data_IF_832980972874
#
_entry.id   IF_832980972874
#
_cell.length_a   1.000
_cell.length_b   1.000
_cell.length_c   1.000
_cell.angle_alpha   90.00
_cell.angle_beta   90.00
_cell.angle_gamma   90.00
#
_symmetry.space_group_name_H-M   'P 1'
#
loop_
_entity.id
_entity.type
_entity.pdbx_description
1 polymer ?
#
# COMPACT_ATOMS: atom_id res chain seq x y z
N UNK A 1 5.47 1.27 26.98
CA UNK A 1 5.09 2.64 26.48
C UNK A 1 6.13 2.74 25.70
N UNK A 2 6.07 3.56 24.67
CA UNK A 2 6.19 4.33 23.01
C UNK A 2 7.87 4.91 23.13
N UNK A 3 7.68 6.00 24.94
CA UNK A 3 8.77 6.12 25.25
C UNK A 3 9.28 6.06 26.82
N UNK A 4 9.80 4.52 27.03
CA UNK A 4 10.12 3.90 28.53
C UNK A 4 10.70 4.73 29.16
N UNK A 5 11.85 5.09 28.30
CA UNK A 5 12.87 5.94 29.28
C UNK A 5 12.98 7.56 29.35
N UNK A 6 11.97 7.96 28.36
CA UNK A 6 11.78 9.33 28.58
C UNK A 6 12.69 10.04 28.25
N UNK A 7 13.05 9.32 27.01
CA UNK A 7 14.31 10.25 26.45
C UNK A 7 14.36 11.39 25.32
N UNK A 8 12.77 11.09 25.04
CA UNK A 8 12.29 11.61 23.59
C UNK A 8 12.37 11.24 22.68
N UNK A 9 12.86 10.07 22.38
CA UNK A 9 13.03 8.73 21.20
C UNK A 9 11.62 8.24 21.26
N UNK A 10 10.78 8.07 20.53
CA UNK A 10 10.06 7.15 20.46
C UNK A 10 10.30 5.18 19.55
N UNK A 11 10.21 4.31 20.42
CA UNK A 11 10.09 3.16 20.21
C UNK A 11 11.81 2.55 19.48
N UNK A 12 12.41 3.48 20.53
CA UNK A 12 14.03 2.97 20.46
C UNK A 12 13.94 0.79 20.18
N UNK A 13 15.20 1.25 19.23
CA UNK A 13 15.77 -0.20 19.04
C UNK A 13 17.36 -0.10 19.09
N UNK A 14 18.35 -0.15 19.64
CA UNK A 14 19.13 -0.30 19.70
C UNK A 14 20.54 -1.47 19.67
N UNK A 15 21.68 -1.98 19.63
CA UNK A 15 22.16 -2.99 20.24
C UNK A 15 22.44 -3.09 21.24
N UNK A 16 21.89 -2.30 22.60
CA UNK A 16 21.98 -2.61 23.40
C UNK A 16 20.98 -3.09 24.09
N UNK A 17 19.68 -2.61 24.13
CA UNK A 17 18.40 -2.23 24.51
C UNK A 17 17.36 -1.98 23.11
N UNK A 18 16.13 -2.20 23.90
CA UNK A 18 15.10 -1.84 22.83
C UNK A 18 13.81 -1.67 23.86
N UNK A 19 12.75 -0.89 23.93
CA UNK A 19 11.69 -0.40 24.39
C UNK A 19 10.45 -1.73 23.65
N UNK A 20 10.21 -1.93 25.27
CA UNK A 20 8.76 -3.11 24.99
C UNK A 20 7.64 -2.38 24.35
N UNK A 21 7.06 -2.57 23.07
CA UNK A 21 6.21 -1.87 22.75
C UNK A 21 4.89 -2.50 22.78
N UNK A 22 3.66 -1.88 23.38
CA UNK A 22 2.18 -2.42 22.84
C UNK A 22 2.17 -1.92 21.31
N UNK A 23 1.71 -2.96 20.84
CA UNK A 23 1.62 -2.90 19.03
C UNK A 23 0.16 -3.18 18.69
N UNK A 24 -0.46 -3.96 19.25
CA UNK A 24 -1.86 -4.20 19.13
C UNK A 24 -2.84 -3.27 19.23
N UNK A 25 -3.69 -2.85 17.88
CA UNK A 25 -4.19 -2.12 17.54
C UNK A 25 -5.89 -1.89 18.93
N UNK A 26 -5.76 -1.05 19.85
CA UNK A 26 -7.09 -0.77 20.46
C UNK A 26 -8.10 -0.12 19.89
N UNK A 27 -8.01 0.18 18.70
CA UNK A 27 -9.18 1.59 17.85
C UNK A 27 -8.79 1.15 16.67
N UNK A 28 -9.27 1.27 15.77
CA UNK A 28 -9.23 1.06 13.92
C UNK A 28 -8.77 2.60 13.98
N UNK A 29 -7.29 2.81 13.18
CA UNK A 29 -7.17 4.04 13.16
C UNK A 29 -6.65 4.01 11.33
N UNK A 30 -7.39 5.17 10.82
CA UNK A 30 -6.93 5.89 9.50
C UNK A 30 -6.69 7.17 9.20
N UNK A 31 -6.02 7.64 8.66
CA UNK A 31 -5.66 9.37 8.22
C UNK A 31 -6.12 9.63 6.83
N UNK A 32 -7.08 10.85 6.84
CA UNK A 32 -7.65 11.39 5.67
C UNK A 32 -6.74 12.04 5.16
N UNK A 33 -6.15 11.86 3.94
CA UNK A 33 -5.27 12.79 3.23
C UNK A 33 -5.58 14.03 2.83
N UNK A 34 -5.46 15.21 3.85
CA UNK A 34 -6.48 16.29 3.78
C UNK A 34 -4.84 17.37 4.35
N UNK A 35 -4.71 18.32 4.01
CA UNK A 35 -3.56 19.48 4.33
C UNK A 35 -5.33 20.81 5.05
N UNK A 36 -5.80 21.21 4.36
CA UNK A 36 -6.49 21.86 4.84
C UNK A 36 -7.90 21.91 4.49
N UNK A 37 -9.05 22.65 4.55
CA UNK A 37 -10.53 22.55 4.80
C UNK A 37 -10.82 21.90 3.29
N UNK A 38 -11.10 23.03 2.26
CA UNK A 38 -11.00 22.70 1.23
C UNK A 38 -10.95 20.79 0.97
N UNK A 39 -9.51 20.45 1.21
CA UNK A 39 -9.31 18.84 0.92
C UNK A 39 -9.93 18.18 1.75
N UNK A 40 -10.58 18.42 2.83
CA UNK A 40 -11.54 17.82 3.68
C UNK A 40 -12.66 17.70 3.29
N UNK A 41 -13.57 18.78 2.64
CA UNK A 41 -14.63 18.32 2.28
C UNK A 41 -15.26 17.70 1.01
N UNK A 42 -13.81 17.81 -0.21
CA UNK A 42 -13.66 17.09 -1.64
C UNK A 42 -13.33 15.75 -0.90
N UNK A 43 -12.52 15.34 -0.02
CA UNK A 43 -12.57 14.02 0.55
C UNK A 43 -13.89 13.19 1.03
N UNK A 44 -14.27 14.31 2.33
CA UNK A 44 -15.75 13.55 2.98
C UNK A 44 -16.83 13.22 1.53
N UNK A 45 -16.54 14.47 0.72
CA UNK A 45 -17.73 14.22 -0.45
C UNK A 45 -17.81 12.85 -1.71
N UNK A 46 -16.16 12.50 -1.64
CA UNK A 46 -15.79 11.50 -2.08
C UNK A 46 -15.97 9.91 -1.28
N UNK A 47 -16.07 9.87 -0.02
CA UNK A 47 -16.46 9.22 1.09
C UNK A 47 -17.92 8.70 0.94
N UNK A 48 -18.63 10.03 1.20
CA UNK A 48 -20.27 9.81 0.75
C UNK A 48 -20.57 9.15 -0.69
N UNK A 49 -19.93 9.62 -1.54
CA UNK A 49 -20.22 9.07 -3.39
C UNK A 49 -19.88 7.45 -2.72
N UNK A 50 -18.74 7.10 -2.51
CA UNK A 50 -18.29 5.95 -2.79
C UNK A 50 -19.62 4.74 -1.35
N UNK A 51 -19.55 5.62 -0.35
CA UNK A 51 -20.80 4.41 0.30
C UNK A 51 -22.47 4.26 -0.21
N UNK A 52 -22.59 5.68 -1.20
CA UNK A 52 -23.94 5.26 -1.70
C UNK A 52 -23.89 4.83 -2.88
N UNK A 53 -22.46 4.61 -3.68
CA UNK A 53 -23.03 4.29 -5.23
C UNK A 53 -22.10 3.03 -5.35
N UNK A 54 -21.40 2.25 -4.27
CA UNK A 54 -20.22 1.38 -4.57
C UNK A 54 -21.38 0.03 -4.57
N UNK A 55 -22.39 0.22 -3.69
CA UNK A 55 -23.23 -1.56 -3.77
C UNK A 55 -23.60 -1.42 -4.69
N UNK A 56 -23.71 -2.70 -5.10
CA UNK A 56 -24.59 -3.21 -6.44
C UNK A 56 -23.93 -2.82 -7.45
N UNK A 57 -22.66 -1.80 -7.62
CA UNK A 57 -22.05 -1.78 -8.71
C UNK A 57 -21.25 -3.05 -9.21
N UNK A 58 -21.06 -2.96 -10.64
CA UNK A 58 -20.08 -4.10 -11.49
C UNK A 58 -18.47 -3.65 -10.70
N UNK A 59 -18.41 -2.55 -11.12
CA UNK A 59 -16.85 -2.09 -10.71
C UNK A 59 -16.30 -2.57 -9.28
N UNK A 60 -17.24 -2.35 -8.10
CA UNK A 60 -17.07 -2.64 -6.88
C UNK A 60 -16.59 -4.16 -6.69
N UNK A 61 -17.25 -5.09 -7.69
CA UNK A 61 -16.63 -6.36 -7.55
C UNK A 61 -15.54 -7.07 -8.51
N UNK A 62 -14.32 -5.23 -9.14
CA UNK A 62 -13.50 -6.03 -9.84
C UNK A 62 -12.56 -5.61 -8.87
N UNK A 63 -11.32 -6.98 -8.97
CA UNK A 63 -10.14 -6.85 -8.34
C UNK A 63 -8.91 -6.63 -10.00
N UNK A 64 -8.32 -5.61 -9.38
CA UNK A 64 -6.76 -5.31 -10.33
C UNK A 64 -5.56 -5.77 -9.36
N UNK A 65 -4.89 -6.81 -10.19
CA UNK A 65 -3.54 -7.13 -9.38
C UNK A 65 -2.44 -6.47 -10.48
N UNK A 66 -1.59 -5.68 -9.78
CA UNK A 66 -0.69 -5.22 -10.63
C UNK A 66 0.20 -5.88 -10.31
N UNK A 67 1.59 -6.02 -10.86
CA UNK A 67 2.75 -7.15 -10.76
C UNK A 67 3.95 -7.23 -11.34
N UNK A 68 4.85 -7.62 -10.89
CA UNK A 68 5.85 -8.50 -11.72
C UNK A 68 6.74 -9.47 -10.94
N UNK A 69 8.00 -9.41 -11.53
CA UNK A 69 8.70 -10.13 -11.03
C UNK A 69 9.57 -9.11 -9.97
N UNK A 70 9.49 -9.41 -8.27
CA UNK A 70 10.46 -8.26 -7.59
C UNK A 70 11.60 -8.61 -7.35
N UNK A 71 12.14 -9.80 -6.99
CA UNK A 71 13.74 -10.16 -7.31
C UNK A 71 14.12 -11.06 -8.14
N UNK A 72 14.15 -10.46 -9.64
CA UNK A 72 14.94 -11.26 -11.08
C UNK A 72 15.78 -11.84 -10.98
N UNK A 73 16.54 -11.62 -10.05
CA UNK A 73 18.27 -12.00 -9.40
C UNK A 73 18.38 -13.21 -8.25
N UNK A 74 17.29 -13.40 -7.80
CA UNK A 74 17.51 -13.44 -6.30
C UNK A 74 16.63 -14.80 -6.43
N UNK A 75 17.10 -16.03 -5.32
CA UNK A 75 15.99 -16.78 -5.34
C UNK A 75 15.56 -18.13 -6.31
N UNK A 76 14.39 -18.77 -6.44
CA UNK A 76 14.20 -19.07 -7.32
C UNK A 76 13.40 -18.66 -8.58
N UNK A 77 14.25 -18.33 -10.15
CA UNK A 77 13.71 -17.40 -11.13
C UNK A 77 12.51 -18.20 -11.65
N UNK A 78 11.90 -19.40 -11.46
CA UNK A 78 10.57 -19.16 -11.88
C UNK A 78 9.03 -18.73 -11.39
N UNK A 79 9.75 -18.00 -10.32
CA UNK A 79 8.93 -17.67 -9.27
C UNK A 79 8.90 -15.94 -9.63
N UNK A 80 7.67 -15.40 -10.05
CA UNK A 80 7.49 -14.08 -10.36
C UNK A 80 6.44 -13.72 -8.87
N UNK A 81 7.64 -12.72 -7.62
CA UNK A 81 7.10 -13.12 -6.17
C UNK A 81 5.43 -12.11 -6.28
N UNK A 82 5.55 -10.73 -7.04
CA UNK A 82 4.45 -10.11 -7.02
C UNK A 82 3.60 -10.41 -7.75
N UNK A 83 3.56 -11.64 -8.69
CA UNK A 83 2.06 -11.42 -9.31
C UNK A 83 1.92 -13.40 -8.67
N UNK A 84 2.33 -13.89 -8.37
CA UNK A 84 2.12 -14.86 -6.92
C UNK A 84 1.56 -14.33 -5.95
N UNK A 85 1.82 -12.86 -5.61
CA UNK A 85 1.26 -12.43 -4.17
C UNK A 85 -0.55 -11.57 -4.49
N UNK A 86 -0.18 -11.37 -5.93
CA UNK A 86 -1.35 -10.89 -6.24
C UNK A 86 -2.49 -11.78 -6.54
N UNK A 87 -2.30 -12.87 -6.63
CA UNK A 87 -2.83 -13.98 -7.11
C UNK A 87 -3.19 -14.34 -6.38
N UNK A 88 -2.41 -14.74 -5.35
CA UNK A 88 -2.95 -15.37 -3.45
C UNK A 88 -4.11 -14.31 -3.12
N UNK A 89 -3.70 -13.03 -2.99
CA UNK A 89 -5.01 -12.18 -2.39
C UNK A 89 -6.37 -12.20 -3.23
N UNK A 90 -6.28 -12.48 -4.78
CA UNK A 90 -7.30 -12.93 -5.37
C UNK A 90 -8.22 -14.02 -4.77
N UNK A 91 -7.48 -14.66 -4.54
CA UNK A 91 -7.56 -16.32 -3.62
C UNK A 91 -9.00 -16.17 -2.72
N UNK A 92 -8.77 -14.90 -1.94
CA UNK A 92 -9.54 -14.41 -0.42
C UNK A 92 -11.15 -14.09 -1.57
N UNK A 93 -11.25 -13.71 -2.82
CA UNK A 93 -12.03 -12.93 -3.01
C UNK A 93 -13.17 -13.54 -3.76
N UNK A 94 -14.05 -13.95 -3.17
CA UNK A 94 -15.33 -14.50 -3.92
C UNK A 94 -16.04 -13.69 -4.56
N UNK A 95 -16.42 -14.27 -6.13
CA UNK A 95 -17.64 -13.53 -6.63
C UNK A 95 -16.88 -11.65 -7.41
N UNK A 96 -15.54 -11.86 -6.91
CA UNK A 96 -15.10 -10.97 -7.65
C UNK A 96 -14.38 -11.11 -9.11
N UNK A 97 -14.02 -10.66 -9.86
CA UNK A 97 -13.65 -10.80 -11.74
C UNK A 97 -12.31 -10.26 -11.30
N UNK A 98 -11.06 -11.00 -11.58
CA UNK A 98 -9.88 -10.67 -11.94
C UNK A 98 -9.25 -10.00 -13.19
N UNK A 99 -8.26 -8.84 -12.96
CA UNK A 99 -7.38 -8.06 -13.96
C UNK A 99 -6.23 -7.64 -13.87
N UNK A 100 -5.82 -9.19 -14.26
CA UNK A 100 -4.06 -9.19 -13.84
C UNK A 100 -3.06 -8.32 -15.10
N UNK A 101 -2.65 -7.26 -14.13
CA UNK A 101 -1.74 -6.32 -14.78
C UNK A 101 -0.38 -7.22 -14.91
N UNK A 102 -0.04 -7.65 -15.44
CA UNK A 102 1.63 -8.35 -15.09
C UNK A 102 2.55 -8.49 -15.68
N UNK A 103 3.91 -8.13 -15.95
CA UNK A 103 4.65 -8.28 -16.43
C UNK A 103 5.37 -9.50 -17.10
N UNK A 104 4.86 -10.59 -16.98
CA UNK A 104 5.06 -11.64 -17.61
C UNK A 104 4.31 -12.06 -18.42
N UNK A 105 3.15 -11.75 -18.87
CA UNK A 105 1.87 -11.87 -19.58
C UNK A 105 2.22 -10.73 -20.71
N UNK A 106 2.63 -9.73 -20.32
CA UNK A 106 3.33 -8.27 -21.08
C UNK A 106 1.78 -7.33 -21.25
N UNK A 107 0.83 -7.90 -20.13
CA UNK A 107 -0.15 -6.67 -19.97
C UNK A 107 0.07 -5.38 -19.10
N UNK A 108 1.45 -5.74 -18.46
CA UNK A 108 2.19 -4.12 -17.46
C UNK A 108 3.16 -4.43 -18.72
N UNK A 109 3.09 -3.34 -19.58
CA UNK A 109 4.69 -2.76 -20.90
C UNK A 109 4.54 -1.54 -20.08
N UNK A 110 3.64 -0.81 -19.58
CA UNK A 110 3.82 0.83 -19.38
C UNK A 110 2.97 1.25 -18.14
N UNK A 111 3.42 2.48 -18.08
CA UNK A 111 2.28 3.17 -16.72
C UNK A 111 0.91 3.04 -17.27
N UNK A 112 0.77 3.81 -18.83
CA UNK A 112 -0.38 3.41 -19.48
C UNK A 112 -1.37 2.48 -19.25
N UNK A 113 -0.75 1.39 -19.39
CA UNK A 113 -1.59 -0.20 -18.97
C UNK A 113 -2.14 0.06 -17.39
N UNK A 114 -1.33 0.54 -16.54
CA UNK A 114 -1.90 0.67 -15.06
C UNK A 114 -2.95 1.64 -15.23
N UNK A 115 -2.93 3.02 -15.54
CA UNK A 115 -3.65 4.16 -15.79
C UNK A 115 -5.17 3.29 -16.53
N UNK A 116 -4.74 2.54 -17.39
CA UNK A 116 -6.04 1.91 -18.20
C UNK A 116 -6.94 0.94 -17.28
N UNK A 117 -6.22 0.34 -16.26
CA UNK A 117 -7.10 -0.90 -15.72
C UNK A 117 -7.67 -0.17 -14.08
N UNK A 118 -6.66 0.88 -14.28
CA UNK A 118 -7.56 1.35 -12.54
C UNK A 118 -8.56 2.07 -13.18
N UNK A 119 -8.66 2.51 -14.46
CA UNK A 119 -9.28 4.13 -15.15
C UNK A 119 -10.36 3.66 -15.09
N UNK A 120 -10.65 1.96 -15.39
CA UNK A 120 -12.36 1.10 -15.70
C UNK A 120 -12.62 0.72 -14.10
N UNK A 121 -12.47 1.48 -13.29
CA UNK A 121 -13.03 1.65 -11.81
C UNK A 121 -12.24 -0.13 -11.51
N UNK A 122 -12.44 -0.43 -9.63
CA UNK A 122 -12.11 -1.58 -9.23
C UNK A 122 -12.58 -1.36 -7.68
N UNK A 123 -13.19 -2.33 -7.25
CA UNK A 123 -13.35 -2.49 -5.47
C UNK A 123 -11.83 -2.76 -4.89
N UNK A 124 -10.87 -2.97 -5.45
CA UNK A 124 -9.57 -3.52 -5.07
C UNK A 124 -8.35 -3.65 -6.30
N UNK A 125 -7.44 -2.88 -5.28
CA UNK A 125 -6.47 -3.02 -6.53
C UNK A 125 -5.12 -3.06 -5.99
N UNK A 126 -4.23 -3.90 -5.99
CA UNK A 126 -3.40 -4.61 -5.51
C UNK A 126 -2.09 -4.68 -6.13
N UNK A 127 -1.10 -3.53 -5.39
CA UNK A 127 0.61 -3.56 -6.28
C UNK A 127 1.42 -4.34 -5.27
N UNK A 128 1.84 -5.03 -6.19
CA UNK A 128 3.01 -5.89 -5.57
C UNK A 128 4.34 -5.68 -6.08
N UNK A 129 5.31 -5.09 -5.44
CA UNK A 129 6.74 -4.69 -6.59
C UNK A 129 7.77 -4.03 -5.18
N UNK A 130 7.80 -2.99 -5.94
CA UNK A 130 8.84 -1.62 -5.62
C UNK A 130 8.44 -0.65 -4.85
N UNK A 131 8.84 0.00 -4.27
CA UNK A 131 8.35 1.52 -4.37
C UNK A 131 9.24 2.67 -3.12
N UNK A 132 8.71 3.81 -3.69
CA UNK A 132 9.85 5.01 -2.68
C UNK A 132 8.77 6.07 -3.26
N UNK A 133 8.46 6.93 -2.34
CA UNK A 133 7.32 8.67 -2.44
C UNK A 133 7.08 9.22 -3.39
N UNK A 134 7.61 8.76 -4.67
CA UNK A 134 7.31 9.19 -5.98
C UNK A 134 6.85 8.36 -7.00
N UNK A 135 7.03 6.84 -6.62
CA UNK A 135 6.36 5.95 -7.84
C UNK A 135 6.59 4.76 -7.23
N UNK A 136 5.73 3.37 -7.41
CA UNK A 136 5.59 2.38 -7.60
C UNK A 136 6.25 1.49 -8.90
N UNK A 137 7.07 0.32 -9.17
CA UNK A 137 7.85 -0.11 -9.87
C UNK A 137 7.89 -1.85 -9.81
N UNK A 138 7.95 -2.36 -10.34
CA UNK A 138 8.44 -4.16 -10.99
C UNK A 138 9.33 -3.94 -11.74
N UNK A 139 9.63 -5.02 -12.19
CA UNK A 139 10.50 -5.89 -13.06
C UNK A 139 9.57 -6.87 -14.13
N UNK A 140 10.29 -6.81 -15.48
CA UNK A 140 10.11 -8.20 -15.96
C UNK A 140 10.97 -9.24 -15.48
N UNK A 141 10.30 -10.45 -15.87
CA UNK A 141 10.98 -12.06 -15.41
C UNK A 141 12.30 -11.77 -16.20
N UNK A 142 13.48 -12.60 -14.89
CA UNK A 142 14.56 -12.12 -15.21
C UNK A 142 15.71 -11.07 -15.40
N UNK A 143 14.77 -10.06 -16.04
CA UNK A 143 15.17 -8.72 -16.34
C UNK A 143 15.61 -7.58 -14.91
N UNK A 144 16.22 -7.62 -14.16
CA UNK A 144 16.46 -6.47 -13.42
C UNK A 144 17.30 -5.12 -13.95
N UNK A 145 17.19 -5.35 -15.36
CA UNK A 145 17.78 -3.40 -15.63
C UNK A 145 16.42 -2.92 -15.63
N UNK A 146 15.03 -3.78 -16.11
CA UNK A 146 14.14 -2.95 -16.70
C UNK A 146 13.18 -2.40 -15.64
N UNK A 147 12.38 -1.22 -15.43
CA UNK A 147 11.53 -0.72 -14.74
C UNK A 147 10.40 -0.63 -15.44
N UNK A 148 9.11 -1.06 -14.94
CA UNK A 148 7.85 -0.94 -15.28
C UNK A 148 6.71 -0.39 -14.06
N UNK A 149 6.57 0.66 -14.23
CA UNK A 149 6.01 1.14 -13.11
C UNK A 149 5.03 2.49 -13.17
N UNK A 150 4.16 3.19 -12.26
CA UNK A 150 3.48 4.64 -12.08
C UNK A 150 3.84 5.42 -10.80
N UNK A 151 4.55 6.20 -11.53
CA UNK A 151 4.70 7.98 -10.93
C UNK A 151 3.93 8.57 -10.96
N UNK A 152 3.79 9.43 -9.75
CA UNK A 152 2.88 10.63 -9.43
C UNK A 152 2.09 11.24 -9.87
N UNK A 153 3.21 11.99 -11.36
CA UNK A 153 2.91 12.49 -12.49
C UNK A 153 2.14 11.95 -13.52
N UNK A 154 1.63 11.00 -13.27
CA UNK A 154 0.63 10.29 -14.17
C UNK A 154 -0.45 9.72 -13.79
N UNK A 155 -0.89 10.38 -12.34
CA UNK A 155 -2.15 10.28 -11.35
C UNK A 155 -3.23 11.38 -12.31
N UNK A 156 -2.85 12.71 -12.90
CA UNK A 156 -3.44 13.10 -13.42
C UNK A 156 -4.37 12.39 -14.37
N UNK A 157 -3.96 11.02 -14.89
CA UNK A 157 -4.53 10.32 -16.33
C UNK A 157 -5.83 9.69 -15.52
N UNK A 158 -5.78 9.38 -14.31
CA UNK A 158 -6.81 8.36 -13.75
C UNK A 158 -7.90 9.12 -13.70
N UNK A 159 -8.99 8.12 -14.35
CA UNK A 159 -10.13 8.63 -14.85
C UNK A 159 -11.59 8.05 -14.21
N UNK A 160 -11.01 7.24 -12.97
CA UNK A 160 -12.55 6.81 -12.47
C UNK A 160 -13.24 7.24 -11.11
N UNK A 161 -13.51 8.39 -11.89
CA UNK A 161 -14.27 8.99 -11.08
C UNK A 161 -15.32 8.96 -10.34
N UNK A 162 -16.03 8.23 -9.16
CA UNK A 162 -17.12 7.75 -8.64
C UNK A 162 -16.44 6.00 -8.43
N UNK A 163 -15.43 5.61 -9.08
CA UNK A 163 -15.41 3.88 -8.96
C UNK A 163 -14.12 3.70 -8.58
N UNK A 164 -13.92 4.05 -6.58
CA UNK A 164 -12.65 4.29 -6.30
C UNK A 164 -11.74 3.06 -5.37
N UNK A 165 -11.29 2.41 -5.79
CA UNK A 165 -11.01 1.01 -4.86
C UNK A 165 -10.08 1.68 -4.01
N UNK A 166 -10.33 0.72 -3.10
CA UNK A 166 -9.13 0.16 -1.76
C UNK A 166 -7.86 -0.18 -2.12
N UNK A 167 -6.59 0.48 -2.05
CA UNK A 167 -5.44 0.25 -2.72
C UNK A 167 -4.88 -0.59 -1.69
N UNK A 168 -3.59 -1.28 -1.88
CA UNK A 168 -3.14 -2.32 -0.93
C UNK A 168 -1.80 -2.12 -1.72
N UNK A 169 -0.64 -1.78 -0.98
CA UNK A 169 0.32 -1.58 -1.89
C UNK A 169 1.79 -1.76 -1.30
N UNK A 170 1.97 -2.84 -2.13
CA UNK A 170 3.42 -3.84 -1.22
C UNK A 170 4.73 -2.85 -2.30
N UNK A 171 5.54 -2.01 -1.47
CA UNK A 171 6.24 -1.19 -1.87
C UNK A 171 6.96 -0.78 -0.76
N UNK A 172 8.18 0.13 -0.75
CA UNK A 172 9.08 0.88 -0.04
C UNK A 172 7.93 2.36 0.31
N UNK A 173 7.99 2.89 1.73
CA UNK A 173 8.35 4.23 1.15
C UNK A 173 6.51 5.45 0.42
N UNK A 174 6.23 4.00 0.03
CA UNK A 174 5.11 4.58 -0.45
C UNK A 174 3.58 5.81 0.45
N UNK A 175 3.66 5.36 1.61
CA UNK A 175 3.17 6.28 2.52
C UNK A 175 3.69 7.07 3.62
N UNK A 176 5.04 7.31 2.79
CA UNK A 176 5.76 8.17 3.32
C UNK A 176 5.53 9.74 4.33
N UNK A 177 5.25 10.03 5.23
CA UNK A 177 4.63 11.55 5.55
C UNK A 177 5.77 12.85 5.80
N UNK A 178 7.12 12.29 5.75
CA UNK A 178 8.22 13.29 5.78
C UNK A 178 8.66 14.00 4.82
N UNK A 179 7.77 13.63 3.87
CA UNK A 179 8.19 14.19 2.31
C UNK A 179 7.65 15.61 1.86
N UNK A 180 8.39 16.96 1.14
CA UNK A 180 7.64 17.49 0.91
C UNK A 180 8.82 18.52 -0.15
N UNK A 181 8.50 19.81 -0.75
CA UNK A 181 9.20 20.32 -1.48
C UNK A 181 10.73 21.30 -1.02
N UNK A 182 10.16 21.53 0.56
CA UNK A 182 10.95 22.25 1.33
C UNK A 182 11.94 21.44 1.88
N UNK A 183 11.72 20.12 1.32
CA UNK A 183 13.29 19.19 1.46
C UNK A 183 14.43 19.41 0.82
N UNK A 184 14.22 19.80 -0.49
CA UNK A 184 15.46 20.56 -1.29
C UNK A 184 15.94 21.84 -0.29
N UNK A 185 15.26 22.26 0.34
CA UNK A 185 16.38 23.48 0.99
C UNK A 185 17.34 22.83 2.22
N UNK A 186 17.40 21.48 2.21
CA UNK A 186 18.26 20.75 3.14
C UNK A 186 19.52 20.55 2.62
N UNK A 187 20.60 21.67 2.64
CA UNK A 187 21.39 21.87 1.18
C UNK A 187 22.27 20.62 2.03
N UNK A 188 22.57 20.41 3.17
CA UNK A 188 23.40 19.49 3.68
C UNK A 188 23.10 17.86 3.78
N UNK A 189 22.04 17.17 3.14
CA UNK A 189 21.28 16.09 2.78
C UNK A 189 20.81 16.33 1.04
N UNK A 190 20.98 17.34 0.79
CA UNK A 190 20.26 17.19 -0.56
C UNK A 190 20.35 16.10 -1.55
N UNK A 191 21.90 15.14 -1.76
CA UNK A 191 21.50 14.07 -2.13
C UNK A 191 20.85 12.90 -2.15
N UNK A 192 20.78 12.88 -0.74
CA UNK A 192 19.69 11.88 -0.16
C UNK A 192 18.52 12.09 -0.30
N UNK A 193 18.18 13.33 0.09
CA UNK A 193 16.71 14.04 -0.18
C UNK A 193 16.19 13.43 -1.80
N UNK A 194 17.03 13.85 -2.38
CA UNK A 194 17.06 13.84 -4.26
C UNK A 194 16.60 12.36 -4.25
N UNK A 195 17.89 11.63 -3.93
CA UNK A 195 18.07 9.92 -4.14
C UNK A 195 16.81 9.38 -3.80
N UNK A 196 16.47 9.62 -2.80
CA UNK A 196 15.24 8.99 -2.08
C UNK A 196 13.93 9.30 -2.24
N UNK A 197 14.34 10.63 -3.14
CA UNK A 197 12.81 11.02 -3.88
C UNK A 197 12.01 12.03 -2.43
N UNK A 198 12.12 12.21 -1.61
CA UNK A 198 11.93 13.06 -0.37
C UNK A 198 11.83 14.07 -0.19
N UNK A 199 11.88 14.87 -1.43
CA UNK A 199 10.97 16.24 -2.37
C UNK A 199 10.15 16.00 -3.00
N UNK A 200 9.70 14.64 -2.70
CA UNK A 200 7.88 14.74 -3.53
C UNK A 200 6.82 15.77 -2.61
N UNK A 201 6.17 16.44 -3.28
CA UNK A 201 5.03 17.32 -2.80
C UNK A 201 4.09 16.51 -2.00
N UNK A 202 3.49 15.29 -2.12
CA UNK A 202 2.88 14.35 -1.22
C UNK A 202 3.65 13.11 -2.10
N UNK A 203 3.53 12.36 -0.74
CA UNK A 203 3.86 10.64 -0.93
C UNK A 203 2.51 10.09 -2.09
N UNK A 204 3.44 8.87 -2.56
CA UNK A 204 2.29 8.14 -3.63
C UNK A 204 1.05 7.90 -3.43
N UNK A 205 1.09 7.12 -2.05
CA UNK A 205 0.16 6.54 -1.73
C UNK A 205 -0.87 7.45 -0.81
N UNK A 206 -0.39 8.54 -0.62
CA UNK A 206 -1.35 9.90 -0.20
C UNK A 206 -1.93 10.77 -1.45
N UNK A 207 -1.05 10.64 -2.53
CA UNK A 207 -1.92 11.55 -3.83
C UNK A 207 -2.47 10.41 -4.32
N UNK A 208 -2.70 9.66 -4.13
CA UNK A 208 -3.36 8.39 -4.70
C UNK A 208 -4.96 8.47 -4.27
N UNK A 209 -4.68 8.13 -2.87
CA UNK A 209 -5.90 8.48 -2.00
C UNK A 209 -6.68 10.15 -2.30
N UNK A 210 -5.91 11.30 -2.26
CA UNK A 210 -6.69 12.51 -1.96
C UNK A 210 -7.09 13.04 -3.53
N UNK A 211 -6.80 11.90 -4.85
CA UNK A 211 -7.39 12.52 -6.15
C UNK A 211 -9.05 12.74 -6.01
N UNK A 212 -9.34 13.23 -6.36
CA UNK A 212 -10.83 13.62 -6.43
C UNK A 212 -11.99 12.54 -7.19
N UNK A 213 -11.18 13.08 -8.16
CA UNK A 213 -11.55 13.18 -9.61
C UNK A 213 -11.29 11.78 -10.09
N UNK A 214 -10.55 10.87 -9.42
CA UNK A 214 -9.86 9.53 -9.67
C UNK A 214 -9.23 8.53 -8.61
N UNK A 215 -8.52 8.14 -8.65
CA UNK A 215 -7.50 7.05 -7.80
C UNK A 215 -8.15 6.60 -6.84
N UNK A 216 -8.12 6.61 -5.84
CA UNK A 216 -8.22 5.34 -4.82
C UNK A 216 -9.00 5.82 -3.60
N UNK A 217 -10.05 5.42 -3.03
CA UNK A 217 -11.18 5.69 -1.43
C UNK A 217 -9.97 5.68 -0.48
N UNK A 218 -8.89 4.84 -0.40
CA UNK A 218 -8.10 4.59 0.42
C UNK A 218 -6.85 3.61 0.32
N UNK A 219 -6.09 4.19 0.51
CA UNK A 219 -4.49 3.33 0.27
C UNK A 219 -4.06 2.91 1.64
N UNK A 220 -3.68 1.65 1.90
CA UNK A 220 -2.78 0.62 2.58
C UNK A 220 -1.48 0.44 1.83
N UNK A 221 -0.42 1.21 2.97
CA UNK A 221 0.90 0.93 2.19
C UNK A 221 1.99 1.12 3.55
N UNK A 222 3.44 1.26 3.05
CA UNK A 222 4.31 1.58 4.05
C UNK A 222 4.93 2.68 3.73
N UNK A 223 5.09 3.35 5.31
CA UNK A 223 5.58 4.75 5.45
C UNK A 223 7.26 4.46 5.49
N UNK A 224 8.12 3.71 5.33
CA UNK A 224 9.54 2.99 5.43
C UNK A 224 9.40 2.22 4.59
N UNK A 225 10.14 1.14 4.79
CA UNK A 225 11.08 0.16 3.71
C UNK A 225 10.15 -1.18 4.05
N UNK A 226 9.52 -1.26 2.76
CA UNK A 226 9.23 -2.58 2.83
C UNK A 226 9.49 -4.02 2.33
N UNK A 227 9.67 -4.56 3.53
CA UNK A 227 10.52 -5.67 3.13
C UNK A 227 9.50 -7.20 2.90
N UNK A 228 10.40 -7.75 1.82
CA UNK A 228 9.72 -9.16 0.97
C UNK A 228 10.66 -9.95 1.52
N UNK A 229 10.33 -11.20 0.83
CA UNK A 229 11.36 -12.66 0.82
C UNK A 229 11.29 -13.25 -0.76
N UNK A 230 12.52 -13.35 -1.23
CA UNK A 230 12.61 -13.94 -2.58
C UNK A 230 12.49 -15.15 -2.59
N UNK A 231 11.43 -15.64 -3.29
CA UNK A 231 11.75 -16.79 -4.22
C UNK A 231 10.14 -18.12 -3.74
N UNK A 232 10.28 -18.97 -3.32
CA UNK A 232 9.00 -19.83 -2.93
C UNK A 232 8.43 -19.29 -1.21
N UNK A 233 8.89 -19.07 -0.61
CA UNK A 233 8.86 -18.64 0.46
C UNK A 233 8.33 -16.86 0.44
N UNK A 234 8.05 -16.54 -0.54
CA UNK A 234 7.50 -15.18 -0.48
C UNK A 234 6.09 -14.62 0.03
N UNK A 235 5.34 -15.67 -0.18
CA UNK A 235 4.12 -15.46 0.92
C UNK A 235 4.11 -15.78 2.49
N UNK A 236 4.83 -16.30 3.03
CA UNK A 236 5.21 -17.12 4.50
C UNK A 236 5.51 -15.73 5.67
N UNK A 237 6.00 -14.60 4.66
CA UNK A 237 6.55 -13.95 5.75
C UNK A 237 6.92 -11.89 4.69
N UNK A 238 7.02 -11.42 6.33
CA UNK A 238 7.05 -10.01 5.75
C UNK A 238 6.52 -9.58 4.94
N UNK A 239 6.19 -8.02 4.07
CA UNK A 239 5.07 -7.34 3.43
C UNK A 239 3.68 -8.14 2.88
N UNK A 240 4.35 -9.12 1.64
CA UNK A 240 3.03 -9.83 1.32
C UNK A 240 2.61 -10.79 2.09
N UNK A 241 2.85 -11.06 3.42
CA UNK A 241 2.13 -11.84 4.70
C UNK A 241 1.30 -11.22 5.14
N UNK A 242 1.74 -9.80 5.37
CA UNK A 242 0.99 -8.78 5.72
C UNK A 242 -0.29 -8.09 4.57
N UNK A 243 -0.15 -8.09 3.18
CA UNK A 243 -0.71 -7.68 2.32
C UNK A 243 -1.76 -8.67 2.01
N UNK A 244 -1.50 -10.23 2.46
CA UNK A 244 -2.71 -11.24 2.47
C UNK A 244 -3.20 -11.40 3.13
N UNK A 245 -3.17 -10.80 4.34
CA UNK A 245 -3.98 -10.72 5.43
C UNK A 245 -4.87 -9.78 5.33
N UNK A 246 -4.88 -8.35 4.58
CA UNK A 246 -6.04 -7.80 4.70
C UNK A 246 -7.20 -8.55 3.64
N UNK A 247 -6.53 -9.18 3.03
CA UNK A 247 -7.48 -9.71 2.46
C UNK A 247 -8.14 -11.00 3.11
N UNK A 248 -7.29 -11.32 3.55
CA UNK A 248 -8.05 -12.37 4.90
C UNK A 248 -9.04 -12.09 5.34
N UNK A 249 -8.89 -11.00 6.32
CA UNK A 249 -9.76 -10.64 7.29
C UNK A 249 -11.08 -10.20 6.33
N UNK A 250 -11.37 -9.39 5.01
CA UNK A 250 -12.08 -9.15 4.49
C UNK A 250 -12.93 -10.46 4.26
N UNK A 251 -12.04 -11.60 3.63
CA UNK A 251 -13.00 -12.40 3.06
C UNK A 251 -13.76 -13.51 4.71
N UNK A 252 -13.47 -13.00 5.76
CA UNK A 252 -13.82 -13.50 7.10
C UNK A 252 -15.24 -12.52 7.53
N UNK A 253 -15.32 -11.45 6.38
CA UNK A 253 -16.49 -10.84 6.46
C UNK A 253 -16.45 -9.28 7.97
N UNK A 254 -15.17 -8.79 7.88
CA UNK A 254 -14.53 -7.60 8.39
C UNK A 254 -14.84 -7.10 7.08
N UNK A 255 -15.83 -6.00 7.09
CA UNK A 255 -16.01 -5.07 5.75
C UNK A 255 -15.73 -3.17 6.35
N UNK A 256 -15.77 -3.18 7.04
CA UNK A 256 -15.19 -1.86 7.40
C UNK A 256 -13.90 -1.59 7.49
N UNK A 257 -13.29 -0.68 6.72
CA UNK A 257 -11.84 -0.36 5.93
C UNK A 257 -11.10 -0.54 7.42
N UNK A 258 -11.08 0.45 8.64
CA UNK A 258 -10.26 0.10 9.90
C UNK A 258 -10.22 -0.99 10.86
N UNK A 259 -11.45 -1.80 10.28
CA UNK A 259 -10.83 -2.97 11.55
C UNK A 259 -10.65 -4.41 10.54
N UNK A 260 -10.40 -3.98 9.33
CA UNK A 260 -9.69 -4.90 8.22
C UNK A 260 -8.84 -4.49 8.44
N UNK A 261 -8.39 -3.39 8.52
CA UNK A 261 -6.87 -3.20 8.58
C UNK A 261 -6.00 -3.24 9.77
N UNK A 262 -6.98 -3.27 10.82
CA UNK A 262 -6.36 -3.78 12.46
C UNK A 262 -6.11 -4.91 12.63
N UNK A 263 -7.09 -5.50 11.96
CA UNK A 263 -7.04 -7.42 12.04
C UNK A 263 -6.03 -7.93 11.03
N UNK A 264 -5.87 -7.28 9.72
CA UNK A 264 -4.38 -7.12 9.18
C UNK A 264 -3.17 -7.15 10.05
N UNK A 265 -2.57 -6.65 10.65
CA UNK A 265 -1.86 -6.11 11.68
C UNK A 265 -2.10 -7.00 13.05
N UNK A 266 -3.35 -7.45 13.31
CA UNK A 266 -3.07 -8.52 14.28
C UNK A 266 -2.48 -9.74 14.15
N UNK A 267 -3.25 -10.16 12.50
CA UNK A 267 -2.85 -11.65 12.03
C UNK A 267 -1.01 -11.89 12.08
N UNK A 268 -0.36 -10.63 11.45
CA UNK A 268 0.87 -10.53 11.54
C UNK A 268 1.72 -10.45 12.63
N UNK A 269 1.47 -9.97 13.86
CA UNK A 269 2.12 -9.77 14.72
C UNK A 269 1.55 -11.13 15.90
N UNK A 270 0.65 -11.96 15.54
CA UNK A 270 0.43 -13.11 16.17
C UNK A 270 1.04 -14.53 15.76
N UNK A 271 1.59 -14.27 14.54
CA UNK A 271 2.24 -15.20 13.73
C UNK A 271 3.90 -15.02 14.23
N UNK A 272 4.25 -13.52 13.58
CA UNK A 272 5.54 -13.04 13.60
C UNK A 272 5.78 -11.85 14.95
N UNK A 273 6.04 -12.30 16.34
CA UNK A 273 5.64 -11.21 17.46
C UNK A 273 7.13 -10.29 17.01
N UNK A 274 6.27 -9.21 16.89
CA UNK A 274 6.70 -7.99 16.21
C UNK A 274 8.59 -7.11 17.52
N UNK A 275 8.08 -7.98 18.87
CA UNK A 275 9.25 -7.58 19.71
C UNK A 275 10.44 -8.35 19.50
N UNK A 276 9.92 -9.61 18.55
CA UNK A 276 11.78 -10.64 18.56
C UNK A 276 12.22 -10.30 17.29
N UNK A 277 11.95 -9.87 16.72
CA UNK A 277 12.41 -8.94 15.06
C UNK A 277 12.84 -7.92 14.63
N UNK A 278 13.27 -7.37 14.73
CA UNK A 278 13.41 -6.15 14.55
C UNK A 278 12.64 -5.53 12.86
N UNK A 279 12.86 -6.30 12.43
CA UNK A 279 12.46 -5.95 10.81
C UNK A 279 10.68 -6.64 10.99
N UNK A 280 10.00 -7.25 11.76
CA UNK A 280 8.93 -7.67 11.97
C UNK A 280 8.25 -6.56 12.86
N UNK A 281 8.96 -5.71 14.17
CA UNK A 281 8.30 -4.68 14.72
C UNK A 281 8.54 -3.43 13.26
N UNK A 282 9.33 -3.34 12.31
CA UNK A 282 9.32 -2.12 11.59
C UNK A 282 7.87 -2.42 10.38
N UNK A 283 7.52 -3.47 10.16
CA UNK A 283 6.64 -3.78 9.29
C UNK A 283 5.27 -3.42 10.00
N UNK A 284 5.07 -3.71 11.16
CA UNK A 284 4.01 -3.44 11.53
C UNK A 284 3.65 -2.33 12.03
N UNK A 285 4.81 -1.23 12.36
CA UNK A 285 5.06 0.34 12.85
C UNK A 285 4.43 0.92 11.21
N UNK A 286 5.02 0.48 10.30
CA UNK A 286 5.44 1.11 9.23
C UNK A 286 4.00 1.16 8.09
N UNK A 287 3.02 -0.05 7.97
CA UNK A 287 2.27 -0.19 8.01
C UNK A 287 1.11 0.36 8.11
N UNK A 288 0.30 1.59 6.58
CA UNK A 288 -0.38 2.75 7.46
C UNK A 288 -1.61 2.76 6.39
N UNK A 289 -3.30 2.93 7.25
CA UNK A 289 -4.37 2.99 6.36
C UNK A 289 -4.00 4.86 6.01
N UNK A 290 -4.46 4.94 4.59
CA UNK A 290 -5.20 6.39 4.22
C UNK A 290 -6.14 6.34 3.84
N UNK A 291 -7.20 6.40 4.70
CA UNK A 291 -8.27 6.60 3.99
C UNK A 291 -9.00 6.97 5.36
N UNK A 292 -10.45 6.93 5.21
CA UNK A 292 -11.34 6.90 6.69
C UNK A 292 -11.24 5.10 7.23
N UNK A 293 -11.50 5.06 8.51
CA UNK A 293 -11.54 3.72 8.97
C UNK A 293 -12.98 3.12 9.46
N UNK A 294 -13.95 4.23 9.27
CA UNK A 294 -15.30 3.83 9.38
C UNK A 294 -15.80 3.65 7.78
N UNK A 295 -15.12 3.36 6.74
CA UNK A 295 -15.64 3.33 5.44
C UNK A 295 -16.06 1.70 5.56
N UNK A 296 -17.23 2.09 4.67
CA UNK A 296 -17.73 0.22 4.38
C UNK A 296 -17.04 -0.22 3.27
N UNK A 297 -16.60 -1.15 3.14
CA UNK A 297 -16.25 -1.35 1.78
C UNK A 297 -17.24 -2.24 1.05
N UNK A 298 -16.80 -1.63 -0.14
CA UNK A 298 -18.17 -2.06 -0.95
C UNK A 298 -19.46 -1.20 -1.10
N UNK A 299 -19.96 -0.12 -0.08
CA UNK A 299 -20.68 0.67 0.41
C UNK A 299 -21.62 0.07 1.23
N UNK A 300 -22.74 0.81 1.06
CA UNK A 300 -24.38 0.23 1.88
C UNK A 300 -25.17 -0.20 0.79
#
# INVERSE_FOLDING_TARGET
SWDENDNGVYAEWTMTGKEILDMYPDVAVGRLACRNSYEVTQMVEKIITYETTAAGSDWAKRFVGIAGDTYPTQGDLSIYEGEVATEAAFNYLDGYESDFVWTSTGTLASADDIVSAISQGAGFVHFSGHGNPMSWATHPPEDHGTWIGIDVSQFPSLSNAGMYPVTIVGGCHNSQFNVSLLNLLKFRHIQEVYYHSEWSPESWGWWLARKFDGGAIATIANTGYGYGQPGAETLEKRGRYMELKFFQAYSEGLDMLGMTHAQDLEYYMNTWPPMEDRVDCKIAQQWVLLGDPSLKIGGY
#
